data_IF_490850708208
#
_entry.id   IF_490850708208
#
_cell.length_a   1.000
_cell.length_b   1.000
_cell.length_c   1.000
_cell.angle_alpha   90.00
_cell.angle_beta   90.00
_cell.angle_gamma   90.00
#
_symmetry.space_group_name_H-M   'P 1'
#
loop_
_entity.id
_entity.type
_entity.pdbx_description
1 polymer ?
#
# COMPACT_ATOMS: atom_id res chain seq x y z
N UNK A 1 -2.60 -2.23 -4.69
CA UNK A 1 -3.12 -2.22 -3.02
C UNK A 1 -2.62 -1.49 -2.34
N UNK A 2 -1.26 -1.55 -2.05
CA UNK A 2 -0.23 -0.39 -1.32
C UNK A 2 -1.55 1.18 -1.50
N UNK A 3 -1.54 1.15 -2.90
CA UNK A 3 -2.50 2.67 -2.89
C UNK A 3 -3.37 2.81 -1.48
N UNK A 4 -3.96 1.91 -1.77
CA UNK A 4 -5.25 1.58 -0.29
C UNK A 4 -4.52 2.41 1.09
N UNK A 5 -3.79 1.60 1.30
CA UNK A 5 -2.94 2.53 2.37
C UNK A 5 -2.63 3.72 2.69
N UNK A 6 -2.21 4.50 1.40
CA UNK A 6 -2.21 5.83 1.13
C UNK A 6 -3.69 6.45 1.39
N UNK A 7 -4.26 6.01 -0.04
CA UNK A 7 -5.88 6.40 0.60
C UNK A 7 -6.70 6.22 1.92
N UNK A 8 -6.35 5.72 2.98
CA UNK A 8 -7.04 5.58 4.04
C UNK A 8 -6.68 6.43 4.95
N UNK A 9 -5.18 7.12 4.28
CA UNK A 9 -4.71 8.25 5.48
C UNK A 9 -4.57 9.47 4.66
N UNK A 10 -4.99 9.58 3.52
CA UNK A 10 -5.44 10.56 2.45
C UNK A 10 -6.91 11.24 3.04
N UNK A 11 -7.79 10.66 2.93
CA UNK A 11 -9.03 10.72 3.23
C UNK A 11 -9.85 10.27 4.16
N UNK A 12 -9.02 9.60 5.32
CA UNK A 12 -9.31 9.38 6.36
C UNK A 12 -11.16 9.06 6.76
N UNK A 13 -11.46 8.03 5.53
CA UNK A 13 -12.65 7.80 5.41
C UNK A 13 -13.29 6.67 6.71
N UNK A 14 -14.66 7.59 6.32
CA UNK A 14 -15.74 7.35 7.96
C UNK A 14 -16.47 5.22 7.56
N UNK A 15 -16.02 4.18 6.31
CA UNK A 15 -16.38 3.19 5.76
C UNK A 15 -15.42 2.70 4.57
N UNK A 16 -15.54 1.62 4.51
CA UNK A 16 -15.22 0.72 3.62
C UNK A 16 -16.09 1.47 2.27
N UNK A 17 -17.39 1.78 2.63
CA UNK A 17 -17.69 2.62 1.52
C UNK A 17 -17.79 3.93 1.25
N UNK A 18 -17.06 4.74 1.96
CA UNK A 18 -16.74 5.82 1.79
C UNK A 18 -14.75 6.09 1.22
N UNK A 19 -14.73 4.99 1.85
CA UNK A 19 -13.41 4.93 0.81
C UNK A 19 -13.49 4.82 -0.81
N UNK A 20 -14.46 3.62 -1.15
CA UNK A 20 -14.50 3.47 -1.78
C UNK A 20 -14.94 4.53 -3.46
N UNK A 21 -15.84 4.96 -2.39
CA UNK A 21 -16.15 6.01 -3.39
C UNK A 21 -15.16 7.34 -3.90
N UNK A 22 -14.19 7.38 -2.59
CA UNK A 22 -13.80 8.92 -2.50
C UNK A 22 -11.99 8.36 -3.66
N UNK A 23 -12.07 6.98 -4.24
CA UNK A 23 -11.13 6.80 -4.69
C UNK A 23 -11.57 5.97 -6.06
N UNK A 24 -12.95 6.19 -6.61
CA UNK A 24 -13.52 5.78 -7.58
C UNK A 24 -13.54 4.33 -7.74
N UNK A 25 -13.04 3.49 -6.76
CA UNK A 25 -13.24 1.99 -7.38
C UNK A 25 -14.31 1.13 -6.56
N UNK A 26 -14.54 -0.42 -7.61
CA UNK A 26 -15.80 -1.12 -7.01
C UNK A 26 -15.65 -1.36 -5.19
N UNK A 27 -16.54 -1.59 -4.92
CA UNK A 27 -16.59 -1.77 -3.22
C UNK A 27 -16.15 -3.26 -2.97
N UNK A 28 -16.25 -4.10 -3.75
CA UNK A 28 -15.66 -5.91 -3.33
C UNK A 28 -14.29 -5.44 -4.18
N UNK A 29 -13.67 -4.80 -4.68
CA UNK A 29 -12.57 -4.97 -4.79
C UNK A 29 -11.49 -4.24 -3.42
N UNK A 30 -12.42 -3.03 -3.26
CA UNK A 30 -12.08 -2.58 -2.21
C UNK A 30 -11.79 -3.08 -1.19
N UNK A 31 -13.02 -3.98 -0.62
CA UNK A 31 -13.33 -5.28 0.09
C UNK A 31 -11.80 -6.21 0.61
N UNK A 32 -12.02 -6.86 -0.91
CA UNK A 32 -10.70 -7.65 -1.02
C UNK A 32 -9.54 -7.22 -0.78
N UNK A 33 -9.45 -5.88 -1.27
CA UNK A 33 -7.85 -5.37 -0.64
C UNK A 33 -7.66 -5.03 1.05
N UNK A 34 -8.81 -4.78 1.15
CA UNK A 34 -8.54 -4.44 2.52
C UNK A 34 -8.73 -5.82 3.75
N UNK A 35 -8.92 -6.58 3.14
CA UNK A 35 -9.49 -8.21 4.23
C UNK A 35 -7.89 -8.31 4.01
N UNK A 36 -7.23 -8.52 2.76
CA UNK A 36 -6.07 -9.01 2.22
C UNK A 36 -4.81 -8.25 3.67
N UNK A 37 -4.71 -6.90 3.24
CA UNK A 37 -4.04 -5.79 4.12
C UNK A 37 -4.62 -6.18 5.30
N UNK A 38 -5.48 -6.86 6.10
CA UNK A 38 -6.35 -6.73 6.98
C UNK A 38 -5.28 -7.89 7.51
N UNK A 39 -4.95 -9.34 7.12
CA UNK A 39 -4.31 -10.12 6.95
C UNK A 39 -3.12 -10.44 7.38
N UNK A 40 -2.68 -9.06 7.36
CA UNK A 40 -1.11 -8.82 6.90
C UNK A 40 -0.76 -7.97 8.25
N UNK A 41 -1.45 -6.98 9.04
CA UNK A 41 -1.53 -6.42 10.13
C UNK A 41 -1.04 -4.99 9.65
N UNK A 42 -1.14 -4.50 8.35
CA UNK A 42 -1.38 -2.90 8.03
C UNK A 42 -2.36 -2.78 8.19
N UNK A 43 -3.59 -3.50 8.03
CA UNK A 43 -5.11 -2.26 8.08
C UNK A 43 -5.70 -2.91 9.15
N UNK A 44 -6.35 -2.34 10.43
CA UNK A 44 -7.50 -3.11 11.52
C UNK A 44 -8.73 -1.95 10.90
N UNK A 45 -9.97 -2.71 11.32
CA UNK A 45 -10.72 -2.43 11.44
C UNK A 45 -11.30 -1.47 12.51
N UNK A 46 -11.52 -0.55 12.74
CA UNK A 46 -12.60 -0.40 14.09
C UNK A 46 -14.03 -0.32 14.14
N UNK A 47 -14.76 -0.44 14.97
CA UNK A 47 -16.50 -0.06 14.99
C UNK A 47 -16.57 0.58 15.70
N UNK A 48 -17.75 1.94 14.64
CA UNK A 48 -18.21 2.86 15.37
C UNK A 48 -19.09 2.30 16.75
N UNK A 49 -18.92 3.07 17.75
CA UNK A 49 -19.65 2.65 19.02
C UNK A 49 -21.11 2.25 19.31
N UNK A 50 -21.80 3.27 18.43
CA UNK A 50 -22.94 3.73 18.17
C UNK A 50 -23.73 2.49 17.68
N UNK A 51 -23.36 1.39 17.11
CA UNK A 51 -24.09 0.73 16.34
C UNK A 51 -23.65 -0.84 16.77
N UNK A 52 -24.22 -1.36 16.73
CA UNK A 52 -24.12 -2.89 16.59
C UNK A 52 -24.16 -3.28 15.50
N UNK A 53 -24.60 -2.71 14.27
CA UNK A 53 -24.20 -3.48 13.12
C UNK A 53 -23.13 -2.13 12.31
N UNK A 54 -22.35 -1.80 12.63
CA UNK A 54 -21.37 -0.79 12.83
C UNK A 54 -20.24 -0.93 11.33
N UNK A 55 -20.47 0.54 10.49
CA UNK A 55 -20.01 0.15 9.37
C UNK A 55 -18.17 0.27 9.91
N UNK A 56 -17.61 -0.63 9.25
CA UNK A 56 -16.07 -1.13 9.00
C UNK A 56 -15.34 0.49 9.45
N UNK A 57 -14.63 0.69 9.87
CA UNK A 57 -14.05 2.13 9.25
C UNK A 57 -12.22 1.42 9.49
N UNK A 58 -11.88 1.35 8.13
CA UNK A 58 -10.18 1.27 7.75
C UNK A 58 -9.47 1.86 8.34
N UNK A 59 -8.30 1.57 9.26
CA UNK A 59 -7.29 2.25 9.95
C UNK A 59 -5.94 1.84 9.54
N UNK A 60 -4.93 2.85 9.07
CA UNK A 60 -3.56 2.25 9.14
C UNK A 60 -2.92 2.55 10.00
N UNK A 61 -1.98 1.11 10.76
CA UNK A 61 -1.44 1.04 11.96
C UNK A 61 0.24 1.88 11.74
N UNK A 62 0.45 2.09 10.72
CA UNK A 62 1.93 1.99 10.21
C UNK A 62 2.41 3.86 9.86
N UNK A 63 2.99 4.10 10.29
CA UNK A 63 3.70 5.26 9.82
C UNK A 63 4.52 5.30 8.43
N UNK A 64 5.31 4.26 8.54
CA UNK A 64 6.01 4.05 6.92
C UNK A 64 5.95 2.45 6.18
N UNK A 65 6.24 2.34 5.66
CA UNK A 65 7.09 1.21 5.02
C UNK A 65 7.89 0.85 3.88
N UNK A 66 8.69 0.19 4.28
CA UNK A 66 10.14 -0.07 3.52
C UNK A 66 9.76 -1.71 2.70
N UNK A 67 9.71 -1.72 1.63
CA UNK A 67 10.00 -2.42 0.86
C UNK A 67 10.98 -2.73 0.18
N UNK A 68 11.41 -4.11 0.57
CA UNK A 68 12.96 -4.74 -0.37
C UNK A 68 12.30 -5.45 -1.33
N UNK A 69 13.05 -5.23 -2.29
CA UNK A 69 12.57 -6.46 -3.81
C UNK A 69 14.36 -6.45 -4.26
N UNK A 70 14.20 -7.95 -3.90
CA UNK A 70 15.42 -8.74 -4.43
C UNK A 70 15.29 -8.57 -6.12
N UNK A 71 16.22 -8.55 -7.11
CA UNK A 71 15.81 -8.34 -8.49
C UNK A 71 16.98 -9.51 -8.95
N UNK A 72 16.41 -10.39 -9.86
CA UNK A 72 17.11 -11.35 -9.98
C UNK A 72 17.61 -10.98 -11.68
N UNK A 73 19.17 -10.66 -11.87
CA UNK A 73 19.78 -10.63 -13.13
C UNK A 73 19.57 -11.36 -14.80
N UNK A 74 19.25 -12.64 -14.08
CA UNK A 74 19.29 -13.36 -15.62
C UNK A 74 18.15 -13.23 -16.67
N UNK A 75 17.64 -12.37 -16.67
CA UNK A 75 16.75 -11.86 -17.63
C UNK A 75 17.77 -10.60 -18.49
N UNK A 76 18.04 -10.45 -19.48
CA UNK A 76 18.21 -9.44 -20.44
C UNK A 76 17.66 -8.02 -20.56
N UNK A 77 16.25 -8.46 -20.13
CA UNK A 77 15.60 -6.95 -20.03
C UNK A 77 15.24 -6.21 -18.85
N UNK A 78 15.89 -7.19 -17.62
CA UNK A 78 15.50 -6.74 -16.57
C UNK A 78 16.50 -5.63 -15.92
N UNK A 79 17.41 -5.31 -16.70
CA UNK A 79 18.72 -3.80 -16.66
C UNK A 79 17.69 -3.03 -17.83
N UNK A 80 17.19 -2.97 -18.64
CA UNK A 80 16.39 -2.02 -19.37
C UNK A 80 15.14 -1.59 -18.55
N UNK A 81 14.69 -2.30 -18.01
CA UNK A 81 13.32 -1.67 -17.19
C UNK A 81 13.40 -0.93 -16.21
N UNK A 82 14.97 -1.40 -15.60
CA UNK A 82 15.17 -0.56 -14.06
C UNK A 82 16.01 1.08 -14.86
N UNK A 83 16.71 0.77 -15.98
CA UNK A 83 17.29 2.06 -16.40
C UNK A 83 15.87 2.85 -16.97
N UNK A 84 15.15 2.79 -17.80
CA UNK A 84 14.13 3.28 -18.48
C UNK A 84 12.58 3.79 -17.95
N UNK A 85 12.46 2.47 -17.39
CA UNK A 85 10.69 2.49 -16.71
C UNK A 85 10.97 2.81 -15.56
N UNK A 86 11.82 2.27 -14.62
CA UNK A 86 11.45 1.75 -13.39
C UNK A 86 11.33 3.30 -12.56
N UNK A 87 11.91 4.80 -12.82
CA UNK A 87 11.46 5.59 -12.50
C UNK A 87 10.00 6.50 -12.90
N UNK A 88 9.50 5.98 -13.88
CA UNK A 88 8.45 6.16 -13.94
C UNK A 88 7.20 5.18 -13.60
N UNK A 89 7.62 4.11 -13.28
CA UNK A 89 7.43 3.05 -12.41
C UNK A 89 6.67 3.96 -10.79
N UNK A 90 8.03 3.96 -10.08
CA UNK A 90 8.23 4.23 -9.12
C UNK A 90 7.10 5.65 -8.57
N UNK A 91 7.25 6.85 -9.50
CA UNK A 91 6.31 7.96 -9.82
C UNK A 91 4.71 7.81 -9.95
N UNK A 92 4.71 6.37 -10.87
CA UNK A 92 2.87 6.36 -10.57
C UNK A 92 2.65 5.72 -10.03
N UNK A 93 3.16 4.60 -8.89
CA UNK A 93 3.04 4.38 -7.81
C UNK A 93 3.53 5.26 -6.80
N UNK A 94 3.08 6.31 -6.72
CA UNK A 94 3.96 7.32 -6.05
C UNK A 94 5.00 6.69 -4.68
N UNK A 95 5.79 5.90 -4.82
CA UNK A 95 6.95 5.17 -4.56
C UNK A 95 8.29 6.31 -4.16
N UNK A 96 9.10 6.60 -3.04
CA UNK A 96 9.97 7.07 -3.13
C UNK A 96 10.97 6.14 -3.19
N UNK A 97 12.10 5.97 -3.71
CA UNK A 97 13.31 5.48 -3.91
C UNK A 97 14.20 5.49 -2.78
N UNK A 98 14.52 4.65 -1.57
CA UNK A 98 15.37 4.62 -1.01
C UNK A 98 16.57 4.35 -1.34
N UNK A 99 17.76 4.80 -1.06
CA UNK A 99 18.86 4.26 -2.09
C UNK A 99 19.02 3.61 -0.29
N UNK A 100 19.77 2.41 -0.05
CA UNK A 100 19.69 1.12 0.11
C UNK A 100 20.93 1.59 1.30
N UNK A 101 20.54 1.90 2.71
CA UNK A 101 22.22 2.42 3.19
C UNK A 101 22.30 0.53 3.57
N UNK A 102 23.63 0.19 2.19
CA UNK A 102 24.23 -1.07 2.63
C UNK A 102 25.01 -0.56 3.27
N UNK A 103 24.86 -1.86 4.58
CA UNK A 103 25.80 -2.39 5.54
C UNK A 103 27.14 -2.54 5.19
N UNK A 104 28.29 -1.77 4.90
CA UNK A 104 29.73 -2.13 4.76
C UNK A 104 29.76 -3.02 5.79
N UNK A 105 29.96 -4.54 5.74
CA UNK A 105 30.81 -5.26 6.13
C UNK A 105 31.96 -4.80 6.25
N UNK A 106 32.31 -3.96 7.50
CA UNK A 106 33.64 -4.21 8.58
C UNK A 106 34.65 -5.07 7.98
N UNK A 107 35.38 -4.95 7.22
CA UNK A 107 36.13 -6.21 6.63
C UNK A 107 37.44 -6.46 8.16
#
# INVERSE_FOLDING_TARGET
>A
RLALLRAIREHEPESIYALAHSIDRDLKNVQDGLELLHKHGLVRFRRRATDHRGAKIPEVLLRGIEVTIALDDRETGGRGFLENNLPRFLAEAAITPSAARGEKKAV
#
